data_IF_589294588829
#
_entry.id   IF_589294588829
#
_cell.length_a   1.000
_cell.length_b   1.000
_cell.length_c   1.000
_cell.angle_alpha   90.00
_cell.angle_beta   90.00
_cell.angle_gamma   90.00
#
_symmetry.space_group_name_H-M   'P 1'
#
loop_
_entity.id
_entity.type
_entity.pdbx_description
1 polymer ?
#
# COMPACT_ATOMS: atom_id res chain seq x y z
N UNK A 1 -37.70 25.35 16.95
CA UNK A 1 -36.67 25.29 15.81
C UNK A 1 -35.57 24.51 16.22
N UNK A 2 -35.47 23.08 15.34
CA UNK A 2 -34.70 21.89 15.71
C UNK A 2 -33.56 22.42 14.81
N UNK A 3 -32.23 23.03 15.03
CA UNK A 3 -31.39 22.83 14.35
C UNK A 3 -30.95 21.35 13.64
N UNK A 4 -30.77 21.57 12.39
CA UNK A 4 -29.93 19.98 11.60
C UNK A 4 -28.35 20.26 11.93
N UNK A 5 -27.84 19.11 12.80
CA UNK A 5 -26.23 19.53 12.59
C UNK A 5 -25.80 18.34 11.76
N UNK A 6 -26.12 18.15 10.81
CA UNK A 6 -25.39 17.46 9.71
C UNK A 6 -23.92 17.93 9.66
N UNK A 7 -23.00 17.53 10.89
CA UNK A 7 -21.90 17.29 10.94
C UNK A 7 -21.14 15.85 10.52
N UNK A 8 -20.60 15.93 8.82
CA UNK A 8 -19.65 14.69 8.61
C UNK A 8 -18.94 15.02 9.22
N UNK A 9 -18.59 13.87 9.92
CA UNK A 9 -17.20 13.50 10.95
C UNK A 9 -16.34 13.33 9.57
N UNK A 10 -14.76 14.37 9.71
CA UNK A 10 -14.07 14.08 8.51
C UNK A 10 -13.26 12.83 8.88
N UNK A 11 -13.81 11.62 7.88
CA UNK A 11 -13.14 10.50 8.41
C UNK A 11 -11.53 11.02 8.27
N UNK A 12 -11.02 10.46 9.20
CA UNK A 12 -9.21 10.97 9.24
C UNK A 12 -8.31 10.28 10.11
N UNK A 13 -7.47 9.82 10.13
CA UNK A 13 -5.95 9.25 10.54
C UNK A 13 -5.19 10.02 11.61
N UNK A 14 -5.19 10.12 12.86
CA UNK A 14 -4.19 10.93 13.62
C UNK A 14 -2.64 10.34 13.59
N UNK A 15 -2.14 11.28 13.23
CA UNK A 15 -0.25 11.27 13.65
C UNK A 15 -0.24 10.68 14.51
N UNK A 16 0.84 9.52 14.81
CA UNK A 16 1.09 8.99 15.64
C UNK A 16 2.08 9.80 16.60
N UNK A 17 2.67 10.47 15.57
CA UNK A 17 3.97 11.06 16.28
C UNK A 17 3.77 12.66 16.38
N UNK A 18 2.83 13.36 15.77
CA UNK A 18 2.50 14.86 15.81
C UNK A 18 0.91 14.98 15.93
N UNK A 19 -0.22 14.21 16.08
CA UNK A 19 -1.24 14.42 16.47
C UNK A 19 -2.70 14.78 15.07
N UNK A 20 -1.52 15.23 14.01
CA UNK A 20 -2.51 15.44 12.93
C UNK A 20 -3.20 15.38 12.49
N UNK A 21 -4.63 15.45 12.30
CA UNK A 21 -5.57 15.21 11.58
C UNK A 21 -5.47 14.62 10.05
N UNK A 22 -4.98 13.45 9.64
CA UNK A 22 -4.39 13.68 7.84
C UNK A 22 -5.98 12.71 7.45
N UNK A 23 -6.20 13.01 5.94
CA UNK A 23 -6.74 12.07 5.18
C UNK A 23 -6.54 10.65 5.63
N UNK A 24 -7.56 9.79 5.46
CA UNK A 24 -7.65 8.36 5.77
C UNK A 24 -6.90 7.41 4.41
N UNK A 25 -6.43 8.24 3.05
CA UNK A 25 -5.67 7.87 2.04
C UNK A 25 -4.56 8.30 2.22
N UNK A 26 -3.96 8.83 3.36
CA UNK A 26 -3.14 9.54 3.79
C UNK A 26 -1.43 8.77 3.84
N UNK A 27 -0.30 8.71 2.80
CA UNK A 27 0.54 7.37 3.63
C UNK A 27 1.90 8.73 4.08
N UNK A 28 1.65 10.07 4.19
CA UNK A 28 2.49 10.51 5.11
C UNK A 28 1.90 11.81 6.09
N UNK A 29 2.35 11.73 6.87
CA UNK A 29 1.74 13.18 7.54
C UNK A 29 2.21 14.24 7.01
N UNK A 30 1.13 15.31 6.21
CA UNK A 30 1.23 16.53 6.18
C UNK A 30 2.05 17.76 6.94
N UNK A 31 2.35 17.32 8.28
CA UNK A 31 3.03 17.87 8.97
C UNK A 31 4.24 17.79 9.41
N UNK A 32 4.17 16.73 9.85
CA UNK A 32 5.83 16.31 10.17
C UNK A 32 6.33 14.86 9.74
N UNK A 33 5.86 14.64 8.48
CA UNK A 33 6.18 13.64 7.44
C UNK A 33 6.34 12.10 8.29
N UNK A 34 5.86 11.58 9.37
CA UNK A 34 5.66 10.21 9.51
C UNK A 34 4.80 9.63 8.85
N UNK A 35 5.33 8.49 8.14
CA UNK A 35 4.54 7.67 7.60
C UNK A 35 3.29 6.83 8.00
N UNK A 36 2.28 7.00 7.70
CA UNK A 36 0.73 6.77 8.90
C UNK A 36 -0.07 5.46 8.27
N UNK A 37 0.64 5.02 6.80
CA UNK A 37 0.49 3.59 6.96
C UNK A 37 0.78 2.32 7.41
N UNK A 38 0.44 1.12 7.85
CA UNK A 38 1.21 0.64 7.86
C UNK A 38 2.63 -0.23 7.16
N UNK A 39 3.66 0.08 7.86
CA UNK A 39 4.64 -0.57 7.13
C UNK A 39 4.76 -2.21 7.37
N UNK A 40 4.19 -2.52 7.83
CA UNK A 40 4.50 -4.09 8.34
C UNK A 40 3.27 -4.93 7.62
N UNK A 41 3.73 -6.20 7.30
CA UNK A 41 2.73 -6.85 7.09
C UNK A 41 2.91 -8.38 6.97
N UNK A 42 1.93 -9.39 7.66
CA UNK A 42 1.92 -11.07 7.74
C UNK A 42 2.51 -11.84 6.58
N UNK A 43 3.38 -12.72 7.01
CA UNK A 43 3.91 -13.85 5.92
C UNK A 43 2.26 -14.53 5.77
N UNK A 44 1.84 -14.70 4.76
CA UNK A 44 0.78 -15.89 4.21
C UNK A 44 1.13 -17.37 4.66
N UNK A 45 2.25 -17.23 4.10
CA UNK A 45 3.27 -18.73 4.18
C UNK A 45 3.57 -19.25 5.64
N UNK A 46 4.02 -18.27 6.26
CA UNK A 46 5.50 -18.65 7.63
C UNK A 46 4.62 -17.61 8.97
N UNK A 47 3.75 -16.68 8.70
CA UNK A 47 3.07 -15.85 9.60
C UNK A 47 4.30 -14.61 10.19
N UNK A 48 5.14 -14.98 9.95
CA UNK A 48 6.69 -13.78 10.26
C UNK A 48 6.02 -12.34 10.03
N UNK A 49 6.88 -11.43 10.60
CA UNK A 49 5.97 -9.85 10.25
C UNK A 49 6.92 -9.18 9.55
N UNK A 50 6.76 -9.10 8.38
CA UNK A 50 7.91 -8.94 7.29
C UNK A 50 7.56 -6.95 6.91
N UNK A 51 8.45 -6.57 6.44
CA UNK A 51 7.89 -5.02 5.38
C UNK A 51 7.06 -5.29 4.52
N UNK A 52 6.39 -4.26 4.28
CA UNK A 52 5.82 -4.40 2.92
C UNK A 52 6.53 -3.55 1.66
N UNK A 53 7.20 -3.22 2.15
CA UNK A 53 8.30 -2.77 0.86
C UNK A 53 9.74 -3.73 0.80
N UNK A 54 9.64 -4.89 1.78
CA UNK A 54 10.48 -5.88 1.08
C UNK A 54 10.07 -6.89 -0.20
N UNK A 55 11.35 -7.35 -0.63
CA UNK A 55 10.35 -7.89 -2.11
C UNK A 55 10.25 -9.56 -1.58
N UNK A 56 11.10 -10.03 -0.56
CA UNK A 56 10.93 -10.93 -0.06
C UNK A 56 10.56 -12.01 1.59
N UNK A 57 10.09 -12.70 2.03
CA UNK A 57 9.46 -12.85 3.42
C UNK A 57 11.19 -13.00 3.80
N UNK A 58 11.59 -12.23 4.68
CA UNK A 58 12.94 -12.75 5.36
C UNK A 58 13.12 -13.98 6.46
N UNK A 59 11.81 -14.08 6.79
CA UNK A 59 12.08 -15.59 7.44
C UNK A 59 12.17 -17.00 6.88
N UNK A 60 11.35 -17.00 5.76
CA UNK A 60 11.51 -18.32 4.52
C UNK A 60 11.24 -18.28 3.26
N UNK A 61 11.61 -17.11 2.99
CA UNK A 61 11.77 -16.43 1.13
C UNK A 61 10.70 -16.11 0.82
N UNK A 62 9.47 -16.38 0.85
CA UNK A 62 7.97 -16.07 -0.16
C UNK A 62 8.67 -14.62 -0.16
N UNK A 63 7.94 -15.14 -1.73
CA UNK A 63 7.83 -13.39 -2.49
C UNK A 63 6.84 -13.29 -2.54
N UNK A 64 6.74 -11.68 -1.47
CA UNK A 64 6.03 -10.65 -0.91
C UNK A 64 5.50 -10.03 -2.43
N UNK A 65 5.88 -9.51 -2.86
CA UNK A 65 5.54 -8.93 -4.31
C UNK A 65 4.33 -9.95 -5.24
N UNK A 66 2.99 -9.04 -5.36
CA UNK A 66 2.18 -9.81 -6.32
C UNK A 66 2.83 -9.54 -7.88
N UNK A 67 2.20 -10.70 -8.58
CA UNK A 67 2.55 -11.06 -9.75
C UNK A 67 1.03 -10.80 -10.82
N UNK A 68 1.75 -10.12 -11.86
CA UNK A 68 0.23 -9.90 -12.99
C UNK A 68 0.91 -10.64 -14.36
N UNK A 69 -0.18 -11.30 -15.26
CA UNK A 69 0.03 -11.83 -16.35
C UNK A 69 0.10 -10.87 -16.96
N UNK A 70 1.27 -10.22 -18.02
CA UNK A 70 0.94 -9.70 -19.43
C UNK A 70 0.00 -10.32 -20.53
N UNK A 71 -1.26 -9.09 -20.80
CA UNK A 71 -2.21 -9.95 -21.38
C UNK A 71 -2.18 -9.72 -23.07
N UNK A 72 -0.40 -9.14 -23.40
CA UNK A 72 0.00 -9.58 -24.59
C UNK A 72 0.71 -10.55 -24.85
N UNK A 73 1.78 -10.66 -24.21
CA UNK A 73 2.23 -12.44 -24.20
C UNK A 73 2.58 -13.15 -23.30
N UNK A 74 1.78 -12.84 -22.54
CA UNK A 74 1.54 -13.38 -20.78
C UNK A 74 2.66 -14.10 -19.87
N UNK A 75 3.90 -13.46 -20.20
CA UNK A 75 4.70 -13.14 -19.40
C UNK A 75 4.51 -12.56 -17.81
N UNK A 76 5.29 -13.70 -16.57
CA UNK A 76 4.69 -12.85 -15.47
C UNK A 76 5.54 -11.48 -15.11
N UNK A 77 4.83 -10.30 -14.61
CA UNK A 77 6.11 -9.72 -14.31
C UNK A 77 5.13 -8.75 -12.23
N UNK A 78 6.44 -7.93 -11.88
CA UNK A 78 5.51 -7.84 -10.93
C UNK A 78 4.53 -6.67 -10.69
N UNK A 79 3.62 -6.42 -10.21
CA UNK A 79 2.72 -5.50 -10.15
C UNK A 79 3.14 -3.94 -9.87
N UNK A 80 2.67 -3.23 -10.34
CA UNK A 80 3.47 -1.79 -10.55
C UNK A 80 4.44 -1.48 -11.83
N UNK A 81 5.12 -2.41 -12.08
CA UNK A 81 6.04 -2.40 -13.71
C UNK A 81 5.13 -1.85 -14.50
N UNK A 82 5.52 -0.23 -15.21
CA UNK A 82 5.11 0.07 -16.58
C UNK A 82 5.00 -0.80 -17.59
N UNK A 83 5.41 -1.56 -18.38
CA UNK A 83 6.14 -1.91 -19.46
C UNK A 83 6.54 -3.32 -18.90
N UNK A 84 5.83 -3.84 -20.12
CA UNK A 84 6.14 -5.60 -19.62
C UNK A 84 7.68 -6.07 -20.09
N UNK A 85 8.52 -6.39 -19.36
CA UNK A 85 9.51 -6.94 -19.23
C UNK A 85 9.85 -7.64 -20.32
N UNK A 86 9.29 -8.84 -21.25
CA UNK A 86 9.76 -9.27 -22.39
C UNK A 86 9.06 -8.70 -23.81
N UNK A 87 7.98 -8.15 -24.04
CA UNK A 87 7.03 -8.00 -24.87
C UNK A 87 7.48 -5.80 -25.19
N UNK A 88 7.66 -5.29 -23.66
CA UNK A 88 8.15 -3.87 -23.85
C UNK A 88 6.00 -3.45 -23.82
N UNK A 89 5.06 -4.03 -23.87
CA UNK A 89 3.52 -3.39 -24.09
C UNK A 89 3.58 -3.20 -22.26
N UNK A 90 2.68 -1.75 -22.47
CA UNK A 90 2.94 -0.58 -21.57
C UNK A 90 1.48 -1.87 -20.39
N UNK A 91 1.82 -1.90 -19.22
CA UNK A 91 1.27 -2.49 -18.25
C UNK A 91 0.20 -1.81 -18.02
N UNK A 92 -1.16 -2.58 -17.69
CA UNK A 92 -2.45 -1.73 -16.94
C UNK A 92 -2.51 -2.33 -15.97
N UNK A 93 -2.19 -1.79 -14.55
CA UNK A 93 -2.21 -1.67 -13.03
C UNK A 93 -3.68 -2.13 -13.09
#
# INVERSE_FOLDING_TARGET
MMGNINTSVPKGRRCPNCNELNSEEASFCGECGTRLIPTKVKCPDCGSTVDSDDKFCTSCGLPMVKKLKCANCNTENEEGTKFCRECGTKMEV
#
